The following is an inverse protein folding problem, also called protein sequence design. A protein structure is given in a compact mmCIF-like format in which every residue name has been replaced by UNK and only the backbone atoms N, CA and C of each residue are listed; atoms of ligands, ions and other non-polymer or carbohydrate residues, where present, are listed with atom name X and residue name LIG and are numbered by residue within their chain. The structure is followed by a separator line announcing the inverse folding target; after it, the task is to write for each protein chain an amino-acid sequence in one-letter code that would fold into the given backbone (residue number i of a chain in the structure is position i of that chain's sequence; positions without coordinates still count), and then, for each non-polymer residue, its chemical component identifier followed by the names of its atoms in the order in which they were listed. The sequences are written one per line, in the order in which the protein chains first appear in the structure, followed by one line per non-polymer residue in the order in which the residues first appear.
data_IF_070191106376
#
_entry.id   IF_070191106376
#
_cell.length_a   1.000
_cell.length_b   1.000
_cell.length_c   1.000
_cell.angle_alpha   90.00
_cell.angle_beta   90.00
_cell.angle_gamma   90.00
#
_symmetry.space_group_name_H-M   'P 1'
#
loop_
_entity.id
_entity.type
_entity.pdbx_description
1 polymer ?
#
# COMPACT_ATOMS: atom_id res chain seq x y z
N UNK A 1 6.18 -26.09 -11.31
CA UNK A 1 6.61 -25.42 -9.73
C UNK A 1 8.04 -25.28 -10.16
N UNK A 2 8.53 -23.74 -10.19
CA UNK A 2 9.93 -23.40 -10.33
C UNK A 2 10.87 -23.42 -9.39
N UNK A 3 12.21 -24.06 -9.64
CA UNK A 3 12.98 -24.68 -8.40
C UNK A 3 13.98 -23.33 -8.33
N UNK A 4 13.86 -22.55 -6.97
CA UNK A 4 15.06 -21.48 -7.46
C UNK A 4 16.68 -22.18 -7.22
N UNK A 5 17.68 -21.21 -7.73
CA UNK A 5 18.96 -22.15 -7.68
C UNK A 5 19.68 -21.09 -6.33
N UNK A 6 19.93 -21.98 -5.47
CA UNK A 6 20.30 -21.84 -4.17
C UNK A 6 21.77 -21.08 -3.85
N UNK A 7 22.39 -21.02 -5.11
CA UNK A 7 23.66 -20.60 -5.41
C UNK A 7 23.88 -18.62 -5.33
N UNK A 8 22.61 -18.04 -5.69
CA UNK A 8 22.50 -16.75 -5.67
C UNK A 8 21.60 -16.36 -4.64
N UNK A 9 22.06 -15.58 -3.68
CA UNK A 9 21.22 -15.14 -3.03
C UNK A 9 19.99 -14.11 -4.24
N UNK A 10 18.30 -14.64 -3.55
CA UNK A 10 17.39 -14.93 -4.49
C UNK A 10 16.57 -13.34 -5.26
N UNK A 11 17.21 -12.71 -5.63
CA UNK A 11 17.25 -11.25 -6.02
C UNK A 11 16.76 -10.85 -7.14
N UNK A 12 15.27 -10.34 -7.52
CA UNK A 12 14.50 -11.07 -8.66
C UNK A 12 15.23 -10.21 -9.88
N UNK A 13 15.07 -10.94 -11.02
CA UNK A 13 15.92 -10.62 -12.21
C UNK A 13 15.26 -11.64 -13.76
N UNK A 14 15.42 -11.06 -14.52
CA UNK A 14 14.62 -11.98 -16.21
C UNK A 14 15.35 -13.32 -15.97
N UNK A 15 16.40 -13.74 -15.69
CA UNK A 15 16.67 -15.20 -15.58
C UNK A 15 16.66 -15.38 -13.80
N UNK A 16 16.15 -15.18 -13.29
CA UNK A 16 15.61 -15.60 -11.86
C UNK A 16 14.70 -16.96 -12.25
N UNK A 17 14.17 -17.16 -13.33
CA UNK A 17 13.48 -18.60 -13.70
C UNK A 17 13.23 -18.54 -15.48
N UNK A 18 12.84 -19.62 -15.76
CA UNK A 18 13.11 -19.77 -17.35
C UNK A 18 11.71 -18.86 -17.71
N UNK A 19 10.89 -18.79 -17.45
CA UNK A 19 9.46 -17.82 -18.33
C UNK A 19 10.12 -16.96 -19.29
N UNK A 20 11.04 -16.04 -18.87
CA UNK A 20 11.41 -14.68 -20.12
C UNK A 20 12.03 -15.56 -20.90
N UNK A 21 13.03 -16.26 -21.02
CA UNK A 21 13.84 -17.11 -21.98
C UNK A 21 12.65 -17.75 -22.77
N UNK A 22 12.32 -18.77 -22.21
CA UNK A 22 10.65 -19.21 -22.73
C UNK A 22 9.85 -18.40 -23.73
N UNK A 23 9.43 -16.98 -22.89
CA UNK A 23 8.75 -16.68 -23.46
C UNK A 23 9.34 -15.58 -25.25
N UNK A 24 10.70 -15.63 -25.17
CA UNK A 24 11.19 -14.78 -26.01
C UNK A 24 11.52 -15.16 -26.89
N UNK A 25 12.04 -16.35 -26.83
CA UNK A 25 12.27 -17.77 -27.72
C UNK A 25 11.43 -17.98 -28.61
N UNK A 26 10.14 -18.04 -28.51
CA UNK A 26 9.13 -17.97 -29.19
C UNK A 26 9.06 -17.98 -30.47
N UNK A 27 8.85 -17.86 -31.47
CA UNK A 27 8.60 -17.20 -33.16
C UNK A 27 7.52 -16.14 -33.04
N UNK A 28 8.33 -15.17 -33.08
CA UNK A 28 7.56 -13.90 -33.59
C UNK A 28 6.78 -13.79 -31.89
N UNK A 29 7.81 -13.76 -31.11
CA UNK A 29 6.84 -13.73 -29.71
C UNK A 29 6.91 -11.81 -29.49
N UNK A 30 7.53 -11.16 -30.37
CA UNK A 30 6.85 -9.94 -30.27
C UNK A 30 6.13 -8.98 -31.10
N UNK A 31 5.72 -9.53 -31.57
CA UNK A 31 4.05 -9.98 -32.47
C UNK A 31 3.46 -9.63 -31.94
N UNK A 32 2.07 -8.67 -31.60
CA UNK A 32 1.48 -8.32 -30.70
C UNK A 32 0.04 -9.69 -31.24
N UNK A 33 0.04 -10.17 -32.17
CA UNK A 33 -1.09 -11.39 -32.50
C UNK A 33 -0.43 -12.99 -32.14
N UNK A 34 1.04 -13.23 -32.69
CA UNK A 34 1.60 -14.27 -32.10
C UNK A 34 1.90 -14.06 -30.52
N UNK A 35 2.56 -13.56 -29.98
CA UNK A 35 2.81 -13.03 -28.43
C UNK A 35 1.29 -13.30 -27.58
N UNK A 36 0.22 -13.47 -28.25
CA UNK A 36 -1.14 -14.07 -27.37
C UNK A 36 -0.99 -15.21 -27.68
N UNK A 37 -1.33 -15.73 -28.68
CA UNK A 37 -0.90 -16.93 -28.95
C UNK A 37 0.02 -18.76 -28.58
N UNK A 38 1.19 -17.56 -28.59
CA UNK A 38 2.59 -18.48 -27.85
C UNK A 38 2.13 -18.39 -26.37
N UNK A 39 1.62 -17.39 -25.45
CA UNK A 39 1.52 -17.78 -24.31
C UNK A 39 0.50 -18.56 -23.83
N UNK A 40 -1.00 -18.49 -24.59
CA UNK A 40 -1.79 -19.27 -24.55
C UNK A 40 -1.95 -20.90 -24.86
N UNK A 41 -1.35 -21.00 -26.22
CA UNK A 41 -1.41 -22.56 -26.55
C UNK A 41 -0.50 -22.89 -26.56
N UNK A 42 1.29 -22.08 -26.69
CA UNK A 42 2.47 -22.88 -26.58
C UNK A 42 2.67 -23.10 -25.18
N UNK A 43 2.64 -22.06 -24.33
CA UNK A 43 3.16 -22.18 -22.93
C UNK A 43 2.08 -22.40 -21.65
N UNK A 44 0.67 -22.71 -22.90
CA UNK A 44 -0.81 -22.85 -21.60
C UNK A 44 -0.59 -21.95 -20.49
N UNK A 45 -0.33 -20.77 -20.98
CA UNK A 45 -1.08 -19.69 -19.83
C UNK A 45 -2.26 -19.10 -19.70
N UNK A 46 -2.76 -18.95 -18.81
CA UNK A 46 -4.24 -18.26 -18.70
C UNK A 46 -3.93 -16.70 -18.98
N UNK A 47 -4.55 -16.38 -19.16
CA UNK A 47 -5.24 -15.04 -19.07
C UNK A 47 -5.67 -14.58 -17.84
N UNK A 48 -5.47 -13.24 -17.80
CA UNK A 48 -5.99 -12.44 -16.31
C UNK A 48 -5.11 -13.24 -15.19
N UNK A 49 -4.74 -14.38 -15.05
CA UNK A 49 -4.04 -15.52 -14.06
C UNK A 49 -2.74 -14.94 -13.88
N UNK A 50 -1.95 -15.82 -15.27
CA UNK A 50 -0.66 -15.27 -15.77
C UNK A 50 -0.38 -14.44 -16.06
N UNK A 51 -0.62 -13.77 -17.00
CA UNK A 51 -0.24 -12.63 -17.50
C UNK A 51 -1.66 -11.60 -18.01
N UNK A 52 -1.37 -10.73 -18.58
CA UNK A 52 -2.59 -9.26 -18.89
C UNK A 52 -1.57 -9.10 -20.39
N UNK A 53 -2.26 -8.86 -21.36
CA UNK A 53 -2.06 -7.77 -22.55
C UNK A 53 -3.16 -7.28 -22.64
N UNK A 54 -2.41 -5.64 -22.40
CA UNK A 54 -3.15 -4.68 -22.60
C UNK A 54 -1.86 -3.38 -23.08
N UNK A 55 -2.79 -2.19 -23.84
CA UNK A 55 -2.12 -1.28 -23.95
C UNK A 55 -1.85 -0.27 -23.04
N UNK A 56 -0.62 0.12 -22.42
CA UNK A 56 0.02 0.30 -21.46
C UNK A 56 0.43 2.24 -21.67
N UNK A 57 0.05 2.99 -20.93
CA UNK A 57 0.89 4.66 -21.02
C UNK A 57 1.41 4.26 -19.40
N UNK A 58 3.03 4.56 -20.07
CA UNK A 58 4.30 4.84 -18.93
C UNK A 58 3.37 6.29 -17.74
N UNK A 59 3.79 5.61 -16.55
CA UNK A 59 3.52 6.83 -15.62
C UNK A 59 4.66 7.91 -15.42
N UNK A 60 4.55 9.01 -15.37
CA UNK A 60 5.46 10.12 -15.13
C UNK A 60 5.89 9.86 -13.83
N UNK A 61 7.08 10.06 -12.98
CA UNK A 61 7.79 10.45 -11.79
C UNK A 61 7.21 11.02 -11.00
N UNK A 62 5.96 11.90 -11.30
CA UNK A 62 5.23 12.80 -10.82
C UNK A 62 3.63 11.44 -10.10
N UNK A 63 3.36 10.61 -10.83
CA UNK A 63 2.33 9.93 -10.53
C UNK A 63 2.71 8.77 -9.70
N UNK A 64 4.07 8.81 -9.19
CA UNK A 64 4.39 7.53 -8.27
C UNK A 64 5.32 8.44 -7.10
N UNK A 65 5.22 7.50 -5.96
CA UNK A 65 6.48 7.49 -4.99
C UNK A 65 7.11 6.39 -5.08
N UNK A 66 8.26 6.20 -5.29
CA UNK A 66 8.99 4.91 -5.07
C UNK A 66 10.30 4.55 -4.02
N UNK A 67 10.20 3.80 -3.22
CA UNK A 67 11.37 3.87 -2.48
C UNK A 67 12.40 3.04 -2.90
N UNK A 68 13.98 3.46 -3.02
CA UNK A 68 14.59 3.02 -3.63
C UNK A 68 15.10 1.76 -2.51
N UNK A 69 15.25 2.10 -1.55
CA UNK A 69 15.87 1.14 -0.94
C UNK A 69 15.07 -0.22 0.23
N UNK A 70 13.75 0.12 -0.22
CA UNK A 70 12.80 -1.44 0.04
C UNK A 70 12.10 -1.89 -1.42
N UNK A 71 12.25 -0.77 -2.28
CA UNK A 71 11.39 -1.24 -3.26
C UNK A 71 9.91 -1.21 -3.39
N UNK A 72 9.68 -0.62 -2.98
CA UNK A 72 7.84 -0.25 -2.82
C UNK A 72 7.57 1.21 -4.01
N UNK A 73 6.31 0.60 -4.13
CA UNK A 73 6.01 1.61 -5.32
C UNK A 73 4.60 1.95 -4.35
N UNK A 74 4.64 3.29 -4.68
CA UNK A 74 2.91 3.84 -4.24
C UNK A 74 2.68 5.01 -4.84
N UNK A 75 1.39 4.53 -5.35
CA UNK A 75 0.51 5.61 -6.82
C UNK A 75 0.51 6.88 -6.27
N UNK A 76 0.30 8.04 -6.93
CA UNK A 76 -0.64 9.24 -6.71
C UNK A 76 -2.03 9.04 -6.52
N UNK A 77 -2.16 8.19 -7.60
CA UNK A 77 -4.20 7.99 -7.63
C UNK A 77 -4.17 5.86 -7.35
N UNK A 78 -5.45 6.39 -7.13
CA UNK A 78 -5.72 4.57 -7.10
C UNK A 78 -6.32 4.03 -8.41
N UNK A 79 -6.02 2.73 -8.64
CA UNK A 79 -6.01 2.52 -10.12
C UNK A 79 -7.38 1.91 -10.29
N UNK A 80 -8.62 2.25 -10.97
CA UNK A 80 -9.54 1.45 -11.31
C UNK A 80 -9.90 0.22 -11.09
N UNK A 81 -11.05 -0.49 -11.45
CA UNK A 81 -10.94 -1.75 -11.08
C UNK A 81 -10.42 -2.34 -12.61
N UNK A 82 -10.62 -2.27 -13.44
CA UNK A 82 -9.86 -2.72 -14.72
C UNK A 82 -9.34 -2.73 -15.73
N UNK A 83 -7.99 -1.51 -14.63
CA UNK A 83 -6.90 -0.76 -15.27
C UNK A 83 -5.64 -2.40 -14.87
N UNK A 84 -5.18 -2.21 -15.08
CA UNK A 84 -3.40 -3.08 -15.22
C UNK A 84 -2.21 -2.17 -14.66
N UNK A 85 -1.52 -2.64 -13.89
CA UNK A 85 -0.17 -2.56 -13.36
C UNK A 85 1.08 -3.05 -14.15
N UNK A 86 2.32 -2.98 -14.52
CA UNK A 86 3.19 -3.44 -14.92
C UNK A 86 4.35 -2.54 -14.69
N UNK A 87 5.52 -3.43 -13.97
CA UNK A 87 6.88 -2.21 -13.71
C UNK A 87 7.84 -3.12 -14.87
N UNK A 88 9.04 -2.32 -14.98
CA UNK A 88 10.33 -2.67 -15.16
C UNK A 88 11.18 -2.13 -14.79
N UNK A 89 12.50 -2.66 -13.99
CA UNK A 89 13.44 -1.66 -13.29
C UNK A 89 14.42 -2.34 -13.27
N UNK A 90 15.54 -1.97 -12.94
CA UNK A 90 16.74 -2.03 -13.51
C UNK A 90 17.50 -1.81 -11.65
N UNK A 91 18.39 -2.56 -10.90
CA UNK A 91 19.05 -2.29 -9.16
C UNK A 91 20.13 -2.54 -9.72
N UNK A 92 21.01 -1.94 -8.06
CA UNK A 92 22.57 -2.85 -8.62
C UNK A 92 22.43 -3.49 -7.19
N UNK A 93 22.98 -4.54 -6.60
CA UNK A 93 22.98 -5.65 -5.52
C UNK A 93 24.31 -6.11 -5.80
N UNK A 94 24.94 -6.20 -4.05
CA UNK A 94 26.55 -6.21 -4.30
C UNK A 94 27.40 -5.89 -6.01
N UNK A 95 27.59 -5.13 -6.08
CA UNK A 95 28.03 -4.33 -7.44
C UNK A 95 27.67 -5.27 -8.73
N UNK A 96 26.43 -5.80 -8.69
CA UNK A 96 25.85 -6.34 -9.80
C UNK A 96 24.24 -6.08 -10.38
N UNK A 97 24.55 -5.48 -11.37
CA UNK A 97 23.24 -5.29 -12.29
C UNK A 97 22.33 -5.88 -12.47
N UNK A 98 21.01 -5.76 -11.98
CA UNK A 98 19.84 -6.81 -12.34
C UNK A 98 18.91 -6.10 -12.80
N UNK A 99 17.48 -7.01 -13.83
CA UNK A 99 16.89 -6.21 -14.80
C UNK A 99 15.57 -7.34 -14.25
N UNK A 100 14.48 -6.46 -14.20
CA UNK A 100 13.31 -7.21 -14.45
C UNK A 100 12.29 -6.51 -15.27
N UNK A 101 11.80 -7.51 -16.03
CA UNK A 101 10.99 -6.67 -17.32
C UNK A 101 12.36 -5.96 -18.04
N UNK A 102 11.33 -5.48 -19.01
CA UNK A 102 11.87 -5.00 -20.36
C UNK A 102 11.99 -3.16 -20.50
N UNK A 103 12.71 -2.37 -20.97
CA UNK A 103 12.92 -0.96 -21.08
C UNK A 103 12.50 -0.72 -22.60
N UNK A 104 12.20 0.21 -23.25
CA UNK A 104 11.63 0.52 -24.66
C UNK A 104 13.15 0.40 -25.14
N UNK A 105 14.18 1.29 -24.49
CA UNK A 105 15.99 0.89 -25.04
C UNK A 105 16.57 -0.45 -25.45
N UNK A 106 15.59 -1.33 -24.94
CA UNK A 106 15.99 -3.02 -24.90
C UNK A 106 15.09 -3.60 -26.10
N UNK A 107 14.04 -2.96 -26.84
CA UNK A 107 13.58 -3.63 -27.80
C UNK A 107 13.04 -2.01 -28.81
N UNK A 108 14.00 -2.02 -29.82
CA UNK A 108 14.12 -0.37 -30.34
C UNK A 108 12.95 -0.65 -31.70
N UNK A 109 12.62 0.46 -31.88
CA UNK A 109 11.21 -0.26 -32.85
C UNK A 109 11.87 -0.51 -34.14
N UNK A 110 11.27 -1.15 -35.35
CA UNK A 110 11.71 -1.88 -36.27
C UNK A 110 11.13 -0.27 -37.06
N UNK A 111 11.89 0.14 -37.89
CA UNK A 111 11.75 1.18 -39.15
C UNK A 111 11.34 0.29 -40.14
N UNK A 112 11.36 -1.14 -40.44
CA UNK A 112 11.34 -1.80 -41.51
C UNK A 112 9.58 -2.29 -41.47
N UNK A 113 9.34 -2.73 -40.23
CA UNK A 113 8.01 -2.94 -39.99
C UNK A 113 6.82 -1.97 -39.09
N UNK A 114 5.49 -1.48 -40.01
CA UNK A 114 4.56 -1.42 -39.41
C UNK A 114 4.13 -2.07 -38.26
N UNK A 115 4.73 -3.16 -37.39
CA UNK A 115 4.17 -3.80 -36.63
C UNK A 115 4.82 -2.97 -34.80
N UNK A 116 3.92 -3.08 -34.41
CA UNK A 116 4.39 -2.16 -32.77
C UNK A 116 4.74 -3.47 -31.88
N UNK A 117 5.70 -3.43 -31.82
CA UNK A 117 6.61 -5.10 -30.91
C UNK A 117 5.37 -4.43 -28.85
N UNK A 118 5.45 -5.63 -28.91
CA UNK A 118 5.14 -6.12 -27.68
C UNK A 118 6.27 -5.96 -26.48
N UNK A 119 6.33 -5.69 -25.01
CA UNK A 119 7.35 -5.05 -24.11
C UNK A 119 6.18 -6.38 -23.17
N UNK A 120 7.72 -7.05 -22.80
CA UNK A 120 7.23 -8.05 -21.18
C UNK A 120 7.54 -7.44 -19.94
N UNK A 121 6.70 -7.15 -19.02
CA UNK A 121 7.05 -6.26 -17.73
C UNK A 121 6.47 -7.20 -16.51
N UNK A 122 6.53 -7.07 -15.56
CA UNK A 122 5.85 -7.96 -14.26
C UNK A 122 4.88 -7.71 -13.80
N UNK A 123 3.74 -8.23 -13.68
CA UNK A 123 2.81 -7.40 -13.13
C UNK A 123 2.61 -6.95 -12.12
N UNK A 124 1.71 -6.16 -11.38
CA UNK A 124 1.72 -5.76 -10.20
C UNK A 124 0.10 -5.84 -9.59
N UNK A 125 -0.54 -6.14 -10.34
CA UNK A 125 -2.08 -5.26 -10.51
C UNK A 125 -2.69 -6.20 -11.84
N UNK A 126 -3.68 -7.06 -11.90
CA UNK A 126 -4.70 -7.34 -12.90
C UNK A 126 -6.09 -7.12 -12.63
N UNK A 127 -6.58 -7.38 -13.99
CA UNK A 127 -8.15 -6.81 -14.16
C UNK A 127 -8.98 -7.44 -13.33
N UNK A 128 -8.74 -8.40 -12.67
CA UNK A 128 -8.98 -9.62 -11.27
C UNK A 128 -8.43 -9.49 -10.38
N UNK A 129 -8.98 -9.23 -9.34
CA UNK A 129 -8.84 -9.40 -7.72
C UNK A 129 -8.42 -11.13 -7.24
N UNK A 130 -7.65 -11.64 -7.61
CA UNK A 130 -7.63 -12.77 -7.09
C UNK A 130 -6.59 -13.09 -5.67
N UNK A 131 -7.32 -13.42 -4.87
CA UNK A 131 -5.94 -13.56 -3.42
C UNK A 131 -5.82 -15.02 -3.47
N UNK A 132 -5.74 -15.54 -3.64
CA UNK A 132 -5.09 -16.82 -4.12
C UNK A 132 -3.87 -16.84 -4.93
N UNK A 133 -3.23 -16.04 -5.67
CA UNK A 133 -2.30 -15.31 -6.86
C UNK A 133 -1.37 -14.69 -6.08
N UNK A 134 -0.02 -14.92 -6.34
CA UNK A 134 1.14 -14.60 -5.37
C UNK A 134 1.38 -13.10 -5.70
N UNK A 135 0.73 -12.30 -7.03
CA UNK A 135 0.41 -11.10 -6.96
C UNK A 135 -0.16 -9.88 -5.83
N UNK A 136 -1.00 -11.39 -5.13
CA UNK A 136 -1.69 -10.47 -3.55
C UNK A 136 -1.11 -10.02 -2.65
N UNK A 137 -0.12 -10.66 -3.05
CA UNK A 137 1.07 -10.64 -1.62
C UNK A 137 2.13 -9.40 -2.28
N UNK A 138 1.99 -8.97 -3.59
CA UNK A 138 2.88 -7.90 -3.69
C UNK A 138 2.51 -6.55 -3.53
N UNK A 139 0.81 -6.59 -3.44
CA UNK A 139 0.00 -5.53 -2.52
C UNK A 139 0.41 -5.20 -1.37
N UNK A 140 0.76 -4.02 -0.90
CA UNK A 140 1.01 -3.28 0.56
C UNK A 140 -0.56 -3.16 0.99
N UNK A 141 -0.65 -3.47 1.67
CA UNK A 141 -2.18 -3.21 2.85
C UNK A 141 -2.18 -2.44 4.14
N UNK A 142 -0.65 -2.26 4.49
CA UNK A 142 0.15 -1.91 5.53
C UNK A 142 0.80 -0.24 5.97
N UNK A 143 0.01 0.52 4.83
CA UNK A 143 -0.41 1.94 4.69
C UNK A 143 -1.51 2.62 4.63
N UNK A 144 -1.81 3.23 5.55
CA UNK A 144 -2.61 4.51 5.67
C UNK A 144 -2.56 5.88 5.67
N UNK A 145 -3.63 6.43 4.75
CA UNK A 145 -3.81 7.67 4.75
C UNK A 145 -4.36 8.45 6.78
N UNK A 146 -3.58 9.24 6.84
CA UNK A 146 -3.93 9.80 8.41
C UNK A 146 -4.19 11.13 8.05
N UNK A 147 -4.39 11.64 7.04
CA UNK A 147 -4.85 13.29 6.84
C UNK A 147 -4.39 13.92 5.51
N UNK A 148 -4.45 14.97 4.99
CA UNK A 148 -3.87 15.30 3.82
C UNK A 148 -2.77 16.64 3.65
N UNK A 149 -2.62 17.14 2.76
CA UNK A 149 -1.69 17.61 2.41
C UNK A 149 -0.14 17.40 2.69
N UNK A 150 0.57 18.15 3.18
CA UNK A 150 1.77 17.46 3.83
C UNK A 150 2.13 17.86 5.46
N UNK A 151 2.16 16.07 5.87
CA UNK A 151 2.72 15.91 7.47
C UNK A 151 3.69 16.94 7.23
N UNK A 152 3.24 17.71 8.79
CA UNK A 152 4.99 18.15 9.71
C UNK A 152 5.32 17.27 10.62
N UNK A 153 6.59 16.83 11.31
CA UNK A 153 7.14 15.97 12.61
C UNK A 153 6.76 16.73 13.12
N UNK A 154 6.45 18.47 13.62
CA UNK A 154 6.29 19.18 14.80
C UNK A 154 5.24 18.77 15.69
N UNK A 155 4.94 18.31 16.78
CA UNK A 155 3.34 18.22 17.18
C UNK A 155 2.87 16.81 17.02
N UNK A 156 3.76 15.84 15.90
CA UNK A 156 2.94 14.42 15.45
C UNK A 156 2.66 13.66 16.52
N UNK A 157 1.64 13.28 16.54
CA UNK A 157 1.76 11.97 17.47
C UNK A 157 0.43 11.13 16.96
N UNK A 158 0.58 9.43 16.97
CA UNK A 158 -0.14 8.57 16.94
C UNK A 158 -0.04 7.29 17.37
N UNK A 159 -1.33 7.09 17.99
CA UNK A 159 -1.59 5.95 18.70
C UNK A 159 -2.02 5.22 18.06
N UNK A 160 -1.58 3.39 18.06
CA UNK A 160 -2.43 2.46 17.64
C UNK A 160 -3.81 1.35 18.92
N UNK A 161 -4.38 1.75 18.60
CA UNK A 161 -5.27 1.31 20.29
C UNK A 161 -6.18 0.08 19.82
N UNK A 162 -6.07 -0.60 20.27
CA UNK A 162 -7.33 -1.92 20.32
C UNK A 162 -8.83 -1.53 21.26
N UNK A 163 -9.90 -1.33 20.20
CA UNK A 163 -10.96 -1.21 20.62
C UNK A 163 -11.89 -2.41 21.93
N UNK A 164 -11.43 -2.80 22.99
CA UNK A 164 -12.17 -4.11 23.53
C UNK A 164 -13.18 -3.87 23.65
N UNK A 165 -14.26 -4.67 22.82
CA UNK A 165 -16.06 -4.30 23.18
C UNK A 165 -16.37 -4.38 25.15
N UNK A 166 -17.07 -3.81 25.17
CA UNK A 166 -17.55 -3.25 27.06
C UNK A 166 -16.12 -2.78 27.56
N UNK A 167 -14.99 -2.21 27.15
CA UNK A 167 -14.06 -1.88 28.10
C UNK A 167 -13.06 -1.02 27.32
N UNK A 168 -13.52 -0.31 26.22
CA UNK A 168 -12.85 0.66 25.73
C UNK A 168 -11.78 0.63 24.24
N UNK A 169 -10.85 1.82 24.09
CA UNK A 169 -9.88 1.04 23.55
C UNK A 169 -8.66 1.64 24.55
N UNK A 170 -7.98 0.45 23.98
CA UNK A 170 -6.54 0.26 24.67
C UNK A 170 -5.20 0.45 23.92
N UNK A 171 -3.98 0.86 24.64
CA UNK A 171 -2.53 1.06 23.79
C UNK A 171 -2.20 -0.38 23.70
N UNK A 172 -2.41 -1.11 24.34
CA UNK A 172 -1.96 -2.69 24.25
C UNK A 172 -3.08 -3.64 23.80
N UNK A 173 -2.38 -4.77 22.92
CA UNK A 173 -3.50 -5.55 22.73
C UNK A 173 -3.68 -6.77 24.00
N UNK A 174 -5.11 -6.94 24.22
CA UNK A 174 -5.44 -7.36 25.43
C UNK A 174 -5.26 -8.87 25.82
N UNK A 175 -5.07 -9.68 24.03
CA UNK A 175 -4.32 -11.33 24.20
C UNK A 175 -2.85 -11.37 24.16
N UNK A 176 -2.39 -12.75 24.14
CA UNK A 176 -1.37 -13.26 24.15
C UNK A 176 -0.70 -13.53 25.62
N UNK A 177 0.61 -14.49 24.99
CA UNK A 177 1.19 -14.97 26.64
C UNK A 177 2.25 -14.08 26.24
N UNK A 178 3.02 -13.38 25.17
CA UNK A 178 4.23 -13.09 24.65
C UNK A 178 4.44 -11.97 25.66
N UNK A 179 3.47 -10.45 24.77
CA UNK A 179 3.48 -9.29 24.42
C UNK A 179 3.70 -8.22 25.89
N UNK A 180 3.33 -9.06 27.63
CA UNK A 180 3.44 -8.48 28.59
C UNK A 180 3.49 -7.11 29.33
N UNK A 181 2.15 -7.03 27.87
CA UNK A 181 1.34 -5.72 28.25
C UNK A 181 2.02 -4.43 27.38
N UNK A 182 2.95 -4.48 26.50
CA UNK A 182 3.57 -3.49 25.61
C UNK A 182 2.33 -2.69 24.62
N UNK A 183 2.86 -1.52 24.44
CA UNK A 183 2.04 -0.72 23.57
C UNK A 183 1.91 -1.34 22.23
N UNK A 184 1.05 -1.18 21.30
CA UNK A 184 1.09 -2.03 19.76
C UNK A 184 1.77 -1.48 19.21
N UNK A 185 1.53 0.26 19.22
CA UNK A 185 3.10 0.73 18.66
C UNK A 185 4.32 0.21 18.79
N UNK A 186 4.85 -0.82 19.48
CA UNK A 186 6.27 -1.45 19.74
C UNK A 186 6.15 -2.64 18.97
N UNK A 187 5.05 -3.49 19.61
CA UNK A 187 4.45 -4.45 18.62
C UNK A 187 4.59 -4.71 17.19
N UNK A 188 4.20 -3.47 16.71
CA UNK A 188 4.02 -3.24 14.86
C UNK A 188 5.93 -2.41 14.86
N UNK A 189 6.58 -2.36 15.67
CA UNK A 189 7.46 -1.53 15.45
C UNK A 189 7.23 -0.19 14.97
N UNK A 190 6.59 0.41 15.01
CA UNK A 190 6.42 1.83 15.08
C UNK A 190 7.10 2.63 15.94
N UNK A 191 7.46 2.03 17.05
CA UNK A 191 8.15 2.58 17.89
C UNK A 191 9.60 1.92 18.43
N UNK A 192 10.92 2.41 17.99
CA UNK A 192 12.17 1.61 18.10
C UNK A 192 12.83 2.59 18.47
N UNK A 193 12.72 3.73 18.10
CA UNK A 193 13.77 5.00 18.54
C UNK A 193 13.08 6.02 19.68
N UNK A 194 14.55 6.30 20.25
CA UNK A 194 14.07 7.29 21.45
C UNK A 194 13.95 8.78 20.48
N UNK A 195 13.87 9.80 21.65
CA UNK A 195 13.78 11.23 21.28
C UNK A 195 14.86 11.55 20.15
N UNK A 196 16.13 11.25 20.61
CA UNK A 196 17.36 10.96 20.29
C UNK A 196 17.48 10.57 18.91
N UNK A 197 17.22 9.45 18.37
CA UNK A 197 16.84 9.00 17.17
C UNK A 197 17.61 7.18 17.77
N UNK A 198 18.10 7.12 19.22
CA UNK A 198 18.73 5.75 19.04
C UNK A 198 17.62 4.28 19.61
N UNK A 199 17.95 3.15 19.08
CA UNK A 199 17.49 2.53 18.88
C UNK A 199 16.62 1.81 20.34
N UNK A 200 16.12 2.62 20.96
CA UNK A 200 15.61 2.23 21.87
C UNK A 200 13.85 3.07 21.98
N UNK A 201 13.23 2.15 21.86
CA UNK A 201 11.22 2.41 22.34
C UNK A 201 11.65 3.08 23.88
N UNK A 202 10.39 4.36 23.02
CA UNK A 202 10.09 5.15 24.49
C UNK A 202 8.21 5.41 23.98
N UNK A 203 7.50 4.63 23.79
CA UNK A 203 6.44 4.51 23.77
C UNK A 203 5.72 6.03 22.51
N UNK A 204 6.75 6.30 21.92
CA UNK A 204 6.12 7.08 20.89
C UNK A 204 6.44 6.94 19.59
N UNK A 205 5.49 7.64 18.26
CA UNK A 205 5.77 6.74 17.51
C UNK A 205 6.77 7.27 16.72
N UNK A 206 7.89 6.61 16.14
CA UNK A 206 8.65 7.06 14.93
C UNK A 206 8.43 7.77 14.17
N UNK A 207 8.67 9.56 14.15
CA UNK A 207 8.71 9.67 12.48
C UNK A 207 9.70 10.17 11.81
N UNK A 208 9.58 8.80 10.96
CA UNK A 208 11.10 8.84 10.18
C UNK A 208 10.63 8.70 8.51
N UNK A 209 10.83 9.80 7.63
CA UNK A 209 10.47 9.62 6.10
C UNK A 209 10.83 9.21 5.68
N UNK A 210 10.20 8.33 4.40
CA UNK A 210 9.98 7.25 3.71
C UNK A 210 10.22 6.23 4.41
N UNK A 211 10.22 5.50 5.94
CA UNK A 211 10.18 4.80 6.48
C UNK A 211 8.93 4.22 7.43
N UNK A 212 8.09 5.50 7.64
CA UNK A 212 7.06 5.10 8.33
C UNK A 212 6.16 6.26 8.26
N UNK A 213 6.52 7.51 7.69
CA UNK A 213 5.53 8.23 6.89
C UNK A 213 6.10 8.95 5.69
N UNK A 214 4.96 9.04 4.76
CA UNK A 214 5.27 9.61 3.41
C UNK A 214 4.60 11.00 3.99
N UNK A 215 5.44 12.14 4.14
CA UNK A 215 4.39 12.85 4.54
C UNK A 215 3.99 13.93 3.47
N UNK A 216 4.24 14.01 2.09
CA UNK A 216 3.37 14.47 1.18
C UNK A 216 2.39 13.96 0.75
N UNK A 217 1.78 13.04 0.93
CA UNK A 217 0.86 12.30 1.37
C UNK A 217 0.06 12.12 2.10
N UNK A 218 0.70 12.50 3.41
CA UNK A 218 -0.09 12.44 4.79
C UNK A 218 -0.33 10.83 4.78
N UNK A 219 0.53 10.10 4.69
CA UNK A 219 0.25 8.58 4.60
C UNK A 219 1.48 8.17 5.84
N UNK A 220 0.67 7.15 6.43
CA UNK A 220 1.51 6.41 7.66
C UNK A 220 1.80 4.71 6.82
N UNK A 221 3.46 4.49 7.06
CA UNK A 221 3.68 3.38 6.84
C UNK A 221 3.76 2.16 7.67
N UNK A 222 3.35 1.10 7.79
CA UNK A 222 3.43 0.27 9.16
C UNK A 222 5.03 -0.63 8.62
N UNK A 223 6.18 -0.69 9.40
CA UNK A 223 6.97 -1.48 8.63
C UNK A 223 6.95 -2.93 8.92
N UNK A 224 5.85 -3.54 8.63
CA UNK A 224 5.62 -5.02 9.04
C UNK A 224 4.35 -5.19 7.76
N UNK A 225 4.15 -6.03 7.45
CA UNK A 225 3.20 -6.30 6.14
C UNK A 225 2.24 -6.89 6.45
N UNK A 226 1.45 -6.76 7.70
CA UNK A 226 0.59 -7.09 8.25
C UNK A 226 0.22 -6.76 9.78
N UNK A 227 0.03 -5.38 10.11
CA UNK A 227 0.35 -4.98 11.44
C UNK A 227 -0.61 -5.23 11.93
N UNK A 228 -2.24 -5.57 11.54
CA UNK A 228 -3.38 -5.62 12.46
C UNK A 228 -3.39 -7.97 12.00
N UNK A 229 -2.65 -8.95 11.52
CA UNK A 229 -2.89 -9.79 11.11
C UNK A 229 -1.75 -11.02 11.84
N UNK A 230 -1.02 -11.59 10.61
CA UNK A 230 0.19 -12.79 11.37
C UNK A 230 1.88 -11.39 12.11
N UNK A 231 1.66 -10.40 11.53
CA UNK A 231 2.79 -10.14 12.50
C UNK A 231 2.52 -9.70 13.53
N UNK A 232 1.44 -9.10 13.80
CA UNK A 232 0.94 -8.93 15.19
C UNK A 232 1.35 -10.23 16.04
N UNK A 233 0.55 -11.03 15.54
CA UNK A 233 0.34 -12.65 16.14
C UNK A 233 1.29 -12.98 16.51
N UNK A 234 2.59 -12.99 16.19
CA UNK A 234 3.79 -13.27 16.15
C UNK A 234 4.63 -12.55 17.37
N UNK A 235 4.01 -11.40 17.72
CA UNK A 235 4.96 -10.46 19.19
C UNK A 235 3.60 -10.47 20.18
N UNK A 236 2.74 -11.34 20.06
CA UNK A 236 1.73 -10.98 21.22
C UNK A 236 1.64 -13.14 21.50
N UNK A 237 2.10 -13.44 20.86
CA UNK A 237 1.62 -15.11 21.08
C UNK A 237 3.10 -15.83 20.87
N UNK A 238 3.74 -16.91 21.85
CA UNK A 238 4.84 -17.53 21.53
C UNK A 238 4.11 -18.98 20.65
N UNK A 239 2.47 -19.36 21.11
CA UNK A 239 2.27 -20.49 20.13
C UNK A 239 0.47 -19.40 19.66
N UNK A 240 0.76 -19.35 18.53
CA UNK A 240 -0.39 -18.86 18.11
C UNK A 240 -2.07 -19.81 17.88
N UNK A 241 -2.80 -19.29 19.15
CA UNK A 241 -4.03 -20.09 18.97
C UNK A 241 -5.04 -20.14 18.04
N UNK A 242 -6.09 -21.10 17.55
CA UNK A 242 -7.08 -21.15 17.23
C UNK A 242 -8.06 -20.23 17.17
N UNK A 243 -8.00 -19.26 18.10
CA UNK A 243 -8.98 -18.78 18.37
C UNK A 243 -8.19 -16.99 18.46
N UNK A 244 -7.37 -16.97 17.94
CA UNK A 244 -6.46 -15.56 17.39
C UNK A 244 -7.28 -14.87 16.39
N UNK A 245 -7.73 -15.61 15.28
CA UNK A 245 -8.47 -15.38 14.45
C UNK A 245 -9.84 -14.40 14.81
N UNK A 246 -10.46 -14.35 15.88
CA UNK A 246 -11.68 -13.87 16.25
C UNK A 246 -11.11 -12.31 16.93
N UNK A 247 -9.63 -12.36 16.74
CA UNK A 247 -9.13 -10.95 17.48
C UNK A 247 -8.29 -9.95 16.88
N UNK A 248 -7.39 -10.79 15.99
CA UNK A 248 -6.47 -10.54 14.69
C UNK A 248 -7.49 -10.23 13.39
N UNK A 249 -7.29 -9.39 12.53
CA UNK A 249 -7.77 -9.01 11.60
C UNK A 249 -6.93 -9.47 10.04
N UNK A 250 -6.93 -11.02 9.77
CA UNK A 250 -6.56 -11.58 9.03
C UNK A 250 -6.96 -11.64 7.67
N UNK A 251 -8.53 -11.27 7.22
CA UNK A 251 -9.27 -10.91 6.16
C UNK A 251 -9.08 -10.02 5.71
N UNK A 252 -8.21 -8.65 6.62
CA UNK A 252 -7.90 -7.69 5.44
C UNK A 252 -6.77 -7.87 4.58
N UNK A 253 -5.93 -9.21 5.01
CA UNK A 253 -4.63 -8.87 4.22
C UNK A 253 -5.03 -10.38 3.14
N UNK A 254 -6.00 -11.10 3.56
CA UNK A 254 -5.79 -12.64 2.75
C UNK A 254 -7.39 -12.36 1.90
N UNK A 255 -7.42 -10.97 1.87
CA UNK A 255 -9.51 -11.28 0.93
C UNK A 255 -9.66 -9.88 0.54
N UNK A 256 -10.27 -9.54 -1.00
CA UNK A 256 -10.67 -8.21 -0.74
C UNK A 256 -11.72 -7.80 0.28
N UNK A 257 -11.10 -5.91 -0.25
CA UNK A 257 -11.75 -5.15 0.67
C UNK A 257 -13.39 -5.59 0.98
N UNK A 258 -14.13 -5.49 0.25
CA UNK A 258 -15.57 -5.89 -0.11
C UNK A 258 -16.10 -7.41 1.32
N UNK A 259 -14.64 -8.64 0.70
CA UNK A 259 -15.53 -9.58 1.89
C UNK A 259 -14.57 -9.16 3.65
N UNK A 260 -13.65 -8.20 3.60
CA UNK A 260 -12.85 -8.25 5.32
C UNK A 260 -14.18 -7.29 5.58
N UNK A 261 -14.93 -6.54 4.49
CA UNK A 261 -15.87 -5.28 4.99
C UNK A 261 -17.27 -6.28 6.21
N UNK A 262 -17.44 -8.16 5.63
CA UNK A 262 -18.59 -8.19 6.26
C UNK A 262 -17.78 -9.17 7.42
N UNK A 263 -16.81 -8.65 8.57
CA UNK A 263 -16.22 -8.93 9.46
C UNK A 263 -16.17 -7.61 10.17
N UNK A 264 -17.22 -7.02 10.50
CA UNK A 264 -17.14 -5.32 11.24
C UNK A 264 -16.85 -6.13 12.46
N UNK A 265 -16.70 -6.95 13.37
CA UNK A 265 -16.34 -7.51 14.68
C UNK A 265 -14.84 -7.45 14.79
N UNK A 266 -14.02 -7.88 13.95
CA UNK A 266 -13.02 -7.89 13.37
C UNK A 266 -11.90 -6.00 13.55
N UNK A 267 -12.36 -5.44 12.91
CA UNK A 267 -12.42 -4.21 12.85
C UNK A 267 -12.23 -3.36 14.09
N UNK A 268 -11.62 -3.60 14.41
CA UNK A 268 -11.20 -3.27 15.92
C UNK A 268 -9.86 -2.60 16.46
N UNK A 269 -9.43 -1.96 15.35
CA UNK A 269 -7.95 -1.55 15.34
C UNK A 269 -8.10 -0.18 14.91
N UNK A 270 -7.60 0.97 16.23
CA UNK A 270 -8.05 2.69 15.41
C UNK A 270 -6.63 3.37 15.30
N UNK A 271 -6.42 3.77 14.63
CA UNK A 271 -5.14 5.07 14.54
C UNK A 271 -6.00 6.07 15.25
N UNK A 272 -5.66 6.53 16.33
CA UNK A 272 -5.93 7.64 16.92
C UNK A 272 -4.35 8.91 17.43
N UNK A 273 -4.48 10.34 16.62
CA UNK A 273 -3.84 10.94 16.81
C UNK A 273 -3.64 12.46 16.48
N UNK A 274 -2.81 13.47 16.97
CA UNK A 274 -2.98 14.79 16.16
C UNK A 274 -1.71 14.65 14.89
N UNK A 275 -1.82 15.55 14.48
CA UNK A 275 -0.71 15.70 13.62
C UNK A 275 -1.28 17.45 12.69
N UNK A 276 -0.13 17.92 12.75
CA UNK A 276 -0.02 19.38 11.69
C UNK A 276 -0.17 19.36 10.23
N UNK A 277 -0.57 19.51 9.29
CA UNK A 277 -0.19 19.57 7.73
C UNK A 277 0.05 20.96 7.45
N UNK A 278 1.29 21.06 6.62
CA UNK A 278 1.40 22.49 5.54
C UNK A 278 0.43 22.18 3.99
N UNK A 279 0.01 23.11 4.24
CA UNK A 279 -1.00 23.33 3.04
C UNK A 279 -2.47 23.99 2.69
N UNK A 280 -2.70 23.90 1.42
CA UNK A 280 -4.02 24.74 1.73
C UNK A 280 -5.22 24.79 2.36
N UNK A 281 -6.14 25.67 2.53
CA UNK A 281 -7.43 25.10 3.50
C UNK A 281 -8.66 24.23 3.33
N UNK A 282 -7.70 23.10 2.15
CA UNK A 282 -8.70 22.46 1.97
C UNK A 282 -8.47 21.34 2.25
N UNK A 283 -9.35 20.56 3.27
CA UNK A 283 -9.11 19.10 3.70
C UNK A 283 -9.52 18.39 3.11
N UNK A 284 -8.70 17.23 2.15
CA UNK A 284 -8.88 16.62 1.64
C UNK A 284 -9.27 14.59 2.66
N UNK A 285 -10.51 14.42 2.15
CA UNK A 285 -11.09 13.02 2.88
C UNK A 285 -11.08 11.95 1.94
N UNK A 286 -10.43 11.91 0.78
CA UNK A 286 -9.93 11.01 -0.32
C UNK A 286 -11.53 10.95 -1.39
N UNK A 287 -11.01 10.03 -2.38
CA UNK A 287 -11.53 9.91 -3.42
C UNK A 287 -13.08 9.07 -3.40
N UNK A 288 -13.98 8.89 -4.00
CA UNK A 288 -15.06 8.09 -4.39
C UNK A 288 -15.91 8.11 -2.56
N UNK A 289 -15.83 9.65 -2.20
CA UNK A 289 -17.02 9.74 -0.82
C UNK A 289 -18.31 10.01 -1.13
N UNK A 290 -19.44 9.14 -0.62
CA UNK A 290 -20.97 9.16 -0.90
C UNK A 290 -21.55 10.42 -0.23
N UNK A 291 -22.61 11.22 -1.35
CA UNK A 291 -22.65 12.81 -0.88
C UNK A 291 -22.92 12.42 0.43
N UNK A 292 -23.36 13.24 1.56
CA UNK A 292 -23.66 13.63 2.82
C UNK A 292 -23.53 11.92 3.73
N UNK A 293 -22.26 11.56 2.92
CA UNK A 293 -21.83 10.32 4.47
C UNK A 293 -20.63 11.14 5.18
N UNK A 294 -20.30 12.42 4.87
CA UNK A 294 -19.34 13.43 5.84
C UNK A 294 -20.31 14.16 6.89
N UNK A 295 -19.67 14.29 8.09
CA UNK A 295 -20.09 14.75 9.39
C UNK A 295 -18.65 15.72 9.61
N UNK A 296 -18.38 16.98 9.41
CA UNK A 296 -17.24 17.88 10.12
C UNK A 296 -18.03 18.28 11.19
N UNK A 297 -17.01 18.49 12.48
CA UNK A 297 -17.06 18.74 13.93
C UNK A 297 -15.87 20.13 14.27
N UNK A 298 -16.40 21.40 14.55
CA UNK A 298 -15.50 21.56 15.32
C UNK A 298 -15.32 22.49 16.69
N UNK A 299 -14.53 21.78 17.25
CA UNK A 299 -14.76 22.72 18.65
C UNK A 299 -16.24 22.09 19.69
N UNK A 300 -16.52 20.48 19.02
CA UNK A 300 -17.49 19.80 19.77
C UNK A 300 -18.97 20.03 18.95
N UNK A 301 -18.80 21.00 18.34
CA UNK A 301 -20.46 21.33 17.08
C UNK A 301 -20.47 20.97 15.84
N UNK A 302 -21.53 19.82 15.62
CA UNK A 302 -21.19 19.77 14.21
C UNK A 302 -21.57 20.63 13.34
N UNK A 303 -20.60 20.74 11.80
CA UNK A 303 -20.99 22.06 11.29
C UNK A 303 -21.35 21.52 10.01
N UNK A 304 -22.30 22.91 9.01
CA UNK A 304 -23.26 22.55 8.31
C UNK A 304 -22.70 22.86 7.02
N UNK A 305 -23.00 21.97 6.04
CA UNK A 305 -22.09 21.81 4.61
C UNK A 305 -22.68 22.67 4.47
N UNK A 306 -22.35 23.90 2.95
CA UNK A 306 -22.50 24.42 2.18
C UNK A 306 -23.01 26.07 3.17
N UNK A 307 -22.61 25.84 4.40
CA UNK A 307 -22.18 27.60 5.12
C UNK A 307 -20.76 27.42 5.48
N UNK A 308 -20.70 26.57 6.64
CA UNK A 308 -19.56 26.55 7.81
C UNK A 308 -18.27 25.67 6.52
N UNK A 309 -19.17 24.49 6.02
CA UNK A 309 -17.43 24.19 4.62
C UNK A 309 -18.13 23.85 3.46
N UNK A 310 -17.41 23.89 2.81
CA UNK A 310 -17.84 23.01 1.27
C UNK A 310 -16.70 21.79 0.88
N UNK A 311 -17.70 20.87 0.38
CA UNK A 311 -17.68 19.45 0.21
C UNK A 311 -17.11 19.69 -1.24
N UNK A 312 -16.16 19.39 -1.78
CA UNK A 312 -16.00 18.63 -3.22
C UNK A 312 -16.04 17.46 -3.30
N UNK A 313 -16.67 16.98 -3.57
CA UNK A 313 -16.89 15.32 -3.76
C UNK A 313 -16.30 14.37 -4.53
N UNK A 314 -16.15 15.12 -5.80
CA UNK A 314 -15.52 14.90 -7.32
C UNK A 314 -13.60 14.72 -6.75
N UNK A 315 -13.23 15.90 -5.85
CA UNK A 315 -11.93 15.61 -5.45
C UNK A 315 -11.68 14.88 -3.90
N UNK A 316 -12.75 14.80 -3.38
CA UNK A 316 -12.56 14.33 -1.97
C UNK A 316 -12.21 15.49 -1.27
N UNK A 317 -12.60 16.84 -1.11
CA UNK A 317 -11.38 17.48 -0.44
C UNK A 317 -12.84 18.70 0.34
N UNK A 318 -12.69 18.80 1.40
CA UNK A 318 -13.51 20.00 2.09
C UNK A 318 -12.24 21.13 2.08
N UNK A 319 -13.65 22.38 1.92
CA UNK A 319 -12.74 23.31 2.48
C UNK A 319 -13.96 24.42 3.20
N UNK A 320 -13.10 24.57 4.83
CA UNK A 320 -13.67 25.40 5.54
C UNK A 320 -14.01 26.81 5.48
N UNK A 321 -15.04 27.34 4.92
CA UNK A 321 -15.82 28.40 4.70
C UNK A 321 -15.61 29.92 6.04
N UNK A 322 -16.18 29.14 6.97
CA UNK A 322 -16.28 30.08 8.61
C UNK A 322 -15.14 30.28 8.84
N UNK A 323 -14.52 31.54 8.33
CA UNK A 323 -13.14 32.22 9.17
C UNK A 323 -13.23 31.86 10.64
N UNK A 324 -14.06 31.66 11.40
CA UNK A 324 -14.27 32.17 12.55
C UNK A 324 -13.77 30.88 13.26
N UNK A 325 -13.75 29.74 12.76
CA UNK A 325 -13.48 28.31 13.15
C UNK A 325 -11.84 28.33 12.43
N UNK A 326 -11.61 28.72 11.42
CA UNK A 326 -10.19 29.09 11.02
C UNK A 326 -9.38 29.96 11.91
N UNK A 327 -9.85 31.14 12.27
CA UNK A 327 -9.15 31.79 12.94
C UNK A 327 -8.75 31.47 14.97
N UNK A 328 -10.19 30.92 14.93
CA UNK A 328 -9.86 30.45 16.35
C UNK A 328 -8.79 28.95 16.75
N UNK A 329 -8.28 28.79 15.32
CA UNK A 329 -7.57 27.25 15.61
C UNK A 329 -8.09 25.99 16.20
N UNK A 330 -9.40 25.91 16.63
CA UNK A 330 -10.33 24.68 16.88
C UNK A 330 -10.05 23.72 15.80
N UNK A 331 -9.68 22.61 16.46
CA UNK A 331 -9.49 21.47 16.12
C UNK A 331 -11.00 20.99 15.17
N UNK A 332 -10.65 20.92 13.54
CA UNK A 332 -11.76 20.80 12.42
C UNK A 332 -11.63 18.90 12.16
#
# INVERSE_FOLDING_TARGET
TIIPDPSVPPVPHNISNDLYQRVISLPNSRNPASAYSNLTTVLNLKPVQDFEKTFARKLDSTQYFYNPQVGTLSLSQPLQTDEVLGVAYQYTYNGRVFQVGEFSQDVPPDSTSSTQKVLYLKLLKATSQRTSLPIWDLMMKNVYTIGYGTLTPSDFKLDVLYQQPGLGAKRYFPFGDKNLGAPILSLINLDRLNSQNDPQPDGVFDYVEGATVISPYSRVIFPVLEPFGRDLAAQVYNVVPPTAKDTLFYALYDSIKAVAQQYPYLNRFLLKGIAKTSGSSDISIGYNIPPGSVTVTAGGRTLQEGIDYDINYDLGTIKITNQAITNAGLPV
#
